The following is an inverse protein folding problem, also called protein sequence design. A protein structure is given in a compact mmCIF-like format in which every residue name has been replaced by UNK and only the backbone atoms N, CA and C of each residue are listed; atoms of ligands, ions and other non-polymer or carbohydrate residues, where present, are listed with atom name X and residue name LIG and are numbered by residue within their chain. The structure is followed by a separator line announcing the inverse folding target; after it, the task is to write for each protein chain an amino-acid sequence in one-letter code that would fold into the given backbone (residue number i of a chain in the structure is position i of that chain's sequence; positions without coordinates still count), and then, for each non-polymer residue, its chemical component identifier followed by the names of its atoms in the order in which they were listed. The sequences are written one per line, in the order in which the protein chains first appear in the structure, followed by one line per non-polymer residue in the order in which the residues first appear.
data_IF_437065567928
#
_entry.id   IF_437065567928
#
_cell.length_a   1.000
_cell.length_b   1.000
_cell.length_c   1.000
_cell.angle_alpha   90.00
_cell.angle_beta   90.00
_cell.angle_gamma   90.00
#
_symmetry.space_group_name_H-M   'P 1'
#
loop_
_entity.id
_entity.type
_entity.pdbx_description
1 polymer ?
#
# COMPACT_ATOMS: atom_id res chain seq x y z
N UNK A 1 5.29 -20.75 -25.87
CA UNK A 1 4.13 -19.58 -26.15
C UNK A 1 3.25 -19.72 -25.94
N UNK A 2 2.19 -19.15 -25.11
CA UNK A 2 0.79 -18.96 -24.67
C UNK A 2 -0.59 -18.67 -25.71
N UNK A 3 -0.99 -19.71 -25.55
CA UNK A 3 -2.21 -20.02 -26.68
C UNK A 3 -3.34 -19.17 -26.04
N UNK A 4 -4.22 -18.55 -26.53
CA UNK A 4 -5.74 -17.63 -25.87
C UNK A 4 -6.72 -18.96 -26.01
N UNK A 5 -7.99 -18.81 -25.44
CA UNK A 5 -9.00 -19.75 -25.35
C UNK A 5 -9.63 -19.77 -27.29
N UNK A 6 -8.86 -18.75 -27.88
CA UNK A 6 -9.60 -18.25 -29.05
C UNK A 6 -8.60 -18.75 -30.12
N UNK A 7 -7.27 -19.29 -29.89
CA UNK A 7 -6.52 -20.34 -30.50
C UNK A 7 -5.40 -19.29 -31.43
N UNK A 8 -5.66 -17.85 -30.94
CA UNK A 8 -4.42 -16.59 -30.99
C UNK A 8 -3.38 -16.84 -30.16
N UNK A 9 -2.03 -16.48 -30.43
CA UNK A 9 -1.73 -16.54 -29.48
C UNK A 9 -1.56 -15.21 -28.00
N UNK A 10 -1.57 -15.15 -27.39
CA UNK A 10 -1.54 -14.21 -26.50
C UNK A 10 -0.18 -13.37 -25.83
N UNK A 11 -0.55 -12.23 -25.73
CA UNK A 11 0.45 -10.79 -25.63
C UNK A 11 0.87 -10.71 -24.17
N UNK A 12 1.82 -10.26 -23.60
CA UNK A 12 1.43 -9.65 -22.16
C UNK A 12 1.58 -8.32 -22.57
N UNK A 13 0.75 -7.98 -20.71
CA UNK A 13 0.63 -6.57 -20.98
C UNK A 13 0.88 -6.21 -19.57
N UNK A 14 1.23 -5.14 -19.23
CA UNK A 14 1.08 -4.40 -17.12
C UNK A 14 -0.12 -4.04 -17.25
N UNK A 15 -0.55 -4.65 -15.31
CA UNK A 15 -1.62 -4.03 -14.91
C UNK A 15 -1.06 -2.41 -14.57
N UNK A 16 -1.61 -1.68 -14.86
CA UNK A 16 -2.19 -0.12 -14.46
C UNK A 16 -2.83 -0.32 -12.88
N UNK A 17 -3.89 -0.80 -12.46
CA UNK A 17 -4.63 -0.70 -11.42
C UNK A 17 -3.77 -0.60 -10.48
N UNK A 18 -4.65 0.23 -9.53
CA UNK A 18 -4.06 0.64 -7.74
C UNK A 18 -3.83 -1.00 -7.05
N UNK A 19 -4.74 -2.12 -7.62
CA UNK A 19 -4.40 -3.01 -6.97
C UNK A 19 -3.66 -4.13 -7.58
N UNK A 20 -3.27 -4.00 -8.50
CA UNK A 20 -1.88 -4.61 -9.43
C UNK A 20 -1.22 -4.00 -10.01
N UNK A 21 -0.79 -3.20 -9.26
CA UNK A 21 0.58 -1.84 -10.23
C UNK A 21 1.84 -2.84 -10.55
N UNK A 22 2.33 -2.88 -11.83
CA UNK A 22 3.18 -3.15 -12.26
C UNK A 22 3.21 -4.53 -12.97
N UNK A 23 1.93 -5.65 -12.17
CA UNK A 23 2.20 -7.13 -12.64
C UNK A 23 2.03 -7.20 -13.91
N UNK A 24 1.96 -8.20 -14.53
CA UNK A 24 2.38 -8.50 -15.96
C UNK A 24 1.78 -10.13 -15.90
N UNK A 25 0.55 -9.99 -16.95
CA UNK A 25 -0.47 -11.03 -17.43
C UNK A 25 -0.58 -10.92 -18.97
N UNK A 26 -0.67 -12.14 -19.35
CA UNK A 26 -1.09 -12.64 -20.67
C UNK A 26 -2.26 -12.23 -21.11
N UNK A 27 -2.79 -12.09 -22.26
CA UNK A 27 -3.72 -11.49 -22.84
C UNK A 27 -4.30 -11.66 -23.91
N UNK A 28 -5.33 -12.01 -24.50
CA UNK A 28 -6.07 -11.99 -26.03
C UNK A 28 -4.99 -10.72 -26.79
N UNK A 29 -4.18 -11.32 -27.54
CA UNK A 29 -3.90 -10.26 -28.96
C UNK A 29 -4.66 -9.87 -29.54
N UNK A 30 -5.85 -10.25 -29.93
CA UNK A 30 -7.03 -9.28 -30.99
C UNK A 30 -7.81 -8.59 -29.75
N UNK A 31 -7.39 -7.04 -30.16
CA UNK A 31 -8.29 -5.88 -30.00
C UNK A 31 -9.60 -5.91 -29.68
N UNK A 32 -10.51 -6.16 -28.74
CA UNK A 32 -11.80 -6.39 -28.55
C UNK A 32 -12.66 -7.43 -28.80
N UNK A 33 -11.66 -8.56 -28.87
CA UNK A 33 -12.33 -9.79 -28.74
C UNK A 33 -13.05 -10.21 -27.72
N UNK A 34 -13.94 -10.85 -28.15
CA UNK A 34 -15.02 -11.63 -26.93
C UNK A 34 -14.18 -12.84 -25.90
N UNK A 35 -13.06 -13.10 -26.23
CA UNK A 35 -11.72 -14.84 -25.56
C UNK A 35 -11.79 -13.43 -24.14
N UNK A 36 -12.03 -14.04 -23.28
CA UNK A 36 -11.52 -13.89 -21.55
C UNK A 36 -10.58 -14.55 -21.34
N UNK A 37 -9.48 -15.10 -21.82
CA UNK A 37 -8.33 -15.09 -22.09
C UNK A 37 -7.48 -14.48 -20.81
N UNK A 38 -7.14 -14.30 -19.59
CA UNK A 38 -6.31 -13.99 -18.44
C UNK A 38 -4.96 -15.03 -18.13
N UNK A 39 -4.41 -15.06 -17.91
CA UNK A 39 -2.97 -15.53 -17.44
C UNK A 39 -1.73 -14.91 -16.27
N UNK A 40 -1.58 -14.71 -15.35
CA UNK A 40 -0.24 -13.99 -14.92
C UNK A 40 1.11 -14.79 -15.31
N UNK A 41 1.76 -13.76 -15.45
CA UNK A 41 3.34 -13.66 -16.56
C UNK A 41 4.06 -14.78 -15.33
N UNK A 42 3.97 -13.89 -14.14
CA UNK A 42 4.86 -14.40 -13.03
C UNK A 42 3.74 -15.37 -12.41
N UNK A 43 4.65 -16.64 -11.84
CA UNK A 43 4.28 -18.10 -11.23
C UNK A 43 3.24 -17.77 -10.05
N UNK A 44 2.94 -18.41 -9.14
CA UNK A 44 2.02 -18.32 -8.46
C UNK A 44 2.72 -18.21 -7.27
N UNK A 45 2.86 -16.84 -6.10
CA UNK A 45 4.06 -16.66 -5.05
C UNK A 45 4.14 -17.93 -4.34
N UNK A 46 5.71 -17.84 -3.70
CA UNK A 46 5.51 -19.27 -3.13
C UNK A 46 4.99 -19.09 -2.25
N UNK A 47 4.25 -20.89 -1.47
CA UNK A 47 3.38 -20.93 -0.52
C UNK A 47 3.29 -20.25 0.86
N UNK A 48 4.90 -20.36 1.34
CA UNK A 48 5.59 -19.34 1.91
C UNK A 48 5.41 -17.93 1.97
N UNK A 49 5.45 -17.25 1.21
CA UNK A 49 5.81 -16.00 0.77
C UNK A 49 4.04 -15.57 0.92
N UNK A 50 2.96 -16.42 0.55
CA UNK A 50 1.76 -16.09 0.47
C UNK A 50 1.68 -16.06 2.22
N UNK A 51 1.92 -16.75 3.33
CA UNK A 51 1.63 -16.94 4.81
C UNK A 51 2.56 -15.87 5.17
N UNK A 52 3.84 -15.12 4.84
CA UNK A 52 4.28 -14.67 5.69
C UNK A 52 4.27 -12.97 5.48
N UNK A 53 4.33 -12.63 4.05
CA UNK A 53 3.81 -11.66 3.47
C UNK A 53 2.50 -10.49 4.48
N UNK A 54 1.28 -10.86 4.09
CA UNK A 54 0.52 -10.31 4.99
C UNK A 54 0.64 -10.02 6.60
N UNK A 55 1.47 -10.99 6.94
CA UNK A 55 1.63 -10.69 8.67
C UNK A 55 3.05 -9.44 8.41
N UNK A 56 3.63 -9.23 8.03
CA UNK A 56 5.13 -8.57 7.99
C UNK A 56 4.05 -7.31 7.43
N UNK A 57 3.26 -7.24 6.68
CA UNK A 57 2.63 -6.23 6.13
C UNK A 57 1.33 -5.54 7.23
N UNK A 58 0.78 -6.34 7.96
CA UNK A 58 0.26 -5.68 9.35
C UNK A 58 0.83 -5.03 10.36
N UNK A 59 2.26 -5.69 10.66
CA UNK A 59 3.46 -5.39 11.91
C UNK A 59 3.83 -4.24 11.35
N UNK A 60 4.05 -4.21 10.14
CA UNK A 60 4.81 -2.22 9.42
C UNK A 60 3.44 -1.56 9.81
N UNK A 61 2.20 -1.35 9.50
CA UNK A 61 1.30 -1.01 9.46
C UNK A 61 1.14 -0.38 10.53
N UNK A 62 0.93 -1.40 12.33
CA UNK A 62 1.14 -1.35 13.09
C UNK A 62 1.73 -0.90 13.55
N UNK A 63 2.89 -0.68 13.75
CA UNK A 63 3.84 -0.02 13.94
C UNK A 63 3.79 1.76 13.27
N UNK A 64 3.51 1.74 11.93
CA UNK A 64 3.43 3.21 11.37
C UNK A 64 2.46 3.61 12.14
N UNK A 65 1.38 3.18 12.64
CA UNK A 65 0.16 3.55 13.03
C UNK A 65 0.42 4.00 14.58
N UNK A 66 1.52 3.66 15.29
CA UNK A 66 1.82 3.70 16.63
C UNK A 66 2.73 4.79 16.82
N UNK A 67 3.95 4.63 15.49
CA UNK A 67 4.80 6.15 15.57
C UNK A 67 3.82 7.31 14.88
N UNK A 68 2.80 6.85 14.49
CA UNK A 68 2.08 7.89 13.93
C UNK A 68 1.21 8.90 15.67
N UNK A 69 0.89 8.30 16.30
CA UNK A 69 0.10 8.62 17.07
C UNK A 69 0.91 9.05 18.08
N UNK A 70 2.04 8.55 18.64
CA UNK A 70 2.99 8.89 19.42
C UNK A 70 3.49 10.24 19.30
N UNK A 71 3.83 10.41 18.32
CA UNK A 71 4.52 11.81 17.15
C UNK A 71 3.57 12.91 17.44
N UNK A 72 1.88 12.41 17.50
CA UNK A 72 1.15 13.44 17.05
C UNK A 72 0.79 14.16 19.08
N UNK A 73 1.27 12.80 19.69
CA UNK A 73 0.94 12.80 21.44
C UNK A 73 2.01 13.70 21.83
N UNK A 74 3.38 13.49 21.38
CA UNK A 74 4.26 14.18 21.70
C UNK A 74 3.89 15.75 21.07
N UNK A 75 3.70 16.26 20.08
CA UNK A 75 3.49 17.70 19.93
C UNK A 75 2.40 17.91 20.78
N UNK A 76 0.87 17.57 20.27
CA UNK A 76 0.21 17.63 22.04
C UNK A 76 0.61 17.90 22.86
N UNK A 77 1.68 17.33 23.45
CA UNK A 77 2.26 17.99 25.07
C UNK A 77 3.26 19.00 25.26
N UNK A 78 3.84 19.04 23.96
CA UNK A 78 4.77 20.07 23.81
C UNK A 78 3.85 21.24 23.63
N UNK A 79 3.10 21.48 22.70
CA UNK A 79 2.14 22.67 22.77
C UNK A 79 1.63 23.29 24.20
N UNK A 80 0.98 22.19 24.91
CA UNK A 80 0.35 22.14 25.79
C UNK A 80 1.63 22.69 27.20
N UNK A 81 2.46 22.49 27.26
CA UNK A 81 3.61 22.47 28.56
C UNK A 81 3.88 23.85 27.88
N UNK A 82 4.23 24.49 26.50
CA UNK A 82 4.64 26.11 25.85
C UNK A 82 3.79 26.51 26.25
N UNK A 83 1.94 26.47 26.24
CA UNK A 83 1.20 27.55 26.70
C UNK A 83 1.16 27.48 28.01
N UNK A 84 1.34 26.47 28.92
CA UNK A 84 1.12 26.76 30.57
C UNK A 84 2.40 27.38 30.88
N UNK A 85 3.36 27.26 30.51
CA UNK A 85 4.93 28.15 30.19
C UNK A 85 4.43 29.43 30.27
N UNK A 86 4.10 29.93 28.96
CA UNK A 86 3.57 31.48 28.70
C UNK A 86 2.90 31.75 29.40
N UNK A 87 1.57 31.35 29.91
CA UNK A 87 0.65 31.60 31.11
C UNK A 87 1.19 32.33 31.96
N UNK A 88 1.89 31.03 33.26
CA UNK A 88 2.76 31.14 33.73
C UNK A 88 3.51 32.41 33.89
N UNK A 89 4.44 32.77 32.98
CA UNK A 89 4.77 34.15 32.50
C UNK A 89 3.55 35.12 32.65
N UNK A 90 3.34 35.31 31.85
CA UNK A 90 2.18 36.08 31.87
C UNK A 90 2.01 36.77 33.03
N UNK A 91 1.52 35.92 33.76
CA UNK A 91 0.63 35.99 35.45
C UNK A 91 1.70 36.56 36.39
N UNK A 92 3.30 36.35 36.18
CA UNK A 92 4.46 37.01 37.05
C UNK A 92 4.60 38.70 36.59
N UNK A 93 4.21 39.21 35.30
CA UNK A 93 4.08 40.04 34.57
C UNK A 93 3.36 41.23 34.06
N UNK A 94 1.79 40.58 34.85
CA UNK A 94 0.71 41.32 34.97
C UNK A 94 0.48 41.00 36.49
N UNK A 95 0.88 40.95 37.34
CA UNK A 95 1.08 40.78 38.68
C UNK A 95 1.82 41.52 39.51
#
# INVERSE_FOLDING_TARGET
MVICDCGSIAIIRTSWTSTNPGRRFYCCSIKGSKCRFLGWVDGPMCPRSIQIIPGLLRSKNEVEAALKSTASQARKWKLMCFISWVAFAMYYVLV
#
